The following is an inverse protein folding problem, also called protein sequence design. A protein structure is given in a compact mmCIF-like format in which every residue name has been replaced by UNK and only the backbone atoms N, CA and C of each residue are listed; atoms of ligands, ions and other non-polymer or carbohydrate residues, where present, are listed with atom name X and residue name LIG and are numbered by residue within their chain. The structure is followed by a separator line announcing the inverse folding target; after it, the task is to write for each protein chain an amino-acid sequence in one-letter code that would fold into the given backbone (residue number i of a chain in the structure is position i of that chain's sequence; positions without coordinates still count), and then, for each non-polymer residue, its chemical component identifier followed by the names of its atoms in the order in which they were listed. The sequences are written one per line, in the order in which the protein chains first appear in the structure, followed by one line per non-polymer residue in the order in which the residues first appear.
data_IF_040359241681
#
_entry.id   IF_040359241681
#
_cell.length_a   1.000
_cell.length_b   1.000
_cell.length_c   1.000
_cell.angle_alpha   90.00
_cell.angle_beta   90.00
_cell.angle_gamma   90.00
#
_symmetry.space_group_name_H-M   'P 1'
#
loop_
_entity.id
_entity.type
_entity.pdbx_description
1 polymer ?
#
# COMPACT_ATOMS: atom_id res chain seq x y z
N UNK A 1 -10.42 -9.29 30.30
CA UNK A 1 -9.19 -10.61 29.78
C UNK A 1 -9.91 -11.29 28.75
N UNK A 2 -8.96 -10.84 27.65
CA UNK A 2 -9.04 -11.60 26.69
C UNK A 2 -8.78 -12.83 26.52
N UNK A 3 -9.66 -13.40 26.65
CA UNK A 3 -9.98 -15.14 26.60
C UNK A 3 -8.74 -16.10 26.45
N UNK A 4 -8.69 -16.78 27.43
CA UNK A 4 -8.24 -17.73 27.76
C UNK A 4 -8.49 -19.21 27.55
N UNK A 5 -8.40 -19.37 25.74
CA UNK A 5 -8.61 -20.47 25.31
C UNK A 5 -7.96 -22.14 25.56
N UNK A 6 -8.57 -22.53 26.86
CA UNK A 6 -7.53 -23.83 27.15
C UNK A 6 -7.43 -24.79 25.50
N UNK A 7 -6.75 -24.25 24.91
CA UNK A 7 -6.27 -24.78 23.57
C UNK A 7 -4.71 -25.59 23.37
N UNK A 8 -5.30 -26.94 23.57
CA UNK A 8 -3.85 -27.69 23.88
C UNK A 8 -2.26 -27.87 23.05
N UNK A 9 -2.83 -27.24 21.91
CA UNK A 9 -1.91 -27.00 20.61
C UNK A 9 -1.60 -25.97 20.30
N UNK A 10 -1.96 -24.90 21.71
CA UNK A 10 -1.41 -23.57 21.91
C UNK A 10 0.35 -23.11 21.62
N UNK A 11 1.08 -23.82 22.00
CA UNK A 11 2.44 -24.11 21.76
C UNK A 11 2.39 -25.00 20.67
N UNK A 12 1.79 -25.25 19.93
CA UNK A 12 2.37 -25.62 18.00
C UNK A 12 1.99 -24.28 17.34
N UNK A 13 0.95 -23.03 17.64
CA UNK A 13 0.61 -22.07 17.36
C UNK A 13 2.08 -20.84 17.32
N UNK A 14 2.28 -19.98 16.58
CA UNK A 14 3.23 -18.78 16.42
C UNK A 14 3.09 -18.19 17.41
N UNK A 15 2.04 -17.44 17.70
CA UNK A 15 1.26 -16.75 18.83
C UNK A 15 0.55 -17.42 20.04
N UNK A 16 0.68 -18.77 20.06
CA UNK A 16 -0.62 -19.65 21.24
C UNK A 16 -2.12 -19.43 21.35
N UNK A 17 -2.19 -18.10 20.28
CA UNK A 17 -3.73 -17.86 20.02
C UNK A 17 -4.04 -17.18 18.63
N UNK A 18 -5.09 -17.13 17.95
CA UNK A 18 -5.35 -16.87 16.47
C UNK A 18 -5.24 -14.97 16.56
N UNK A 19 -4.17 -14.99 15.94
CA UNK A 19 -4.17 -13.56 15.48
C UNK A 19 -4.74 -12.95 13.82
N UNK A 20 -5.39 -11.46 13.94
CA UNK A 20 -5.49 -11.05 12.73
C UNK A 20 -4.53 -10.43 12.65
N UNK A 21 -3.99 -10.28 11.38
CA UNK A 21 -2.81 -9.18 11.06
C UNK A 21 -3.97 -8.42 9.98
N UNK A 22 -4.14 -7.50 9.97
CA UNK A 22 -4.60 -6.52 8.74
C UNK A 22 -3.71 -5.13 8.32
N UNK A 23 -3.88 -4.33 7.30
CA UNK A 23 -2.97 -3.42 6.94
C UNK A 23 -2.62 -3.71 5.48
N UNK A 24 -1.84 -2.68 4.35
CA UNK A 24 -1.59 -2.70 3.95
C UNK A 24 0.24 -2.34 3.98
N UNK A 25 0.84 -4.05 3.59
CA UNK A 25 2.41 -4.11 4.04
C UNK A 25 3.12 -3.50 2.90
N UNK A 26 2.82 -2.51 2.05
CA UNK A 26 2.93 -2.41 0.81
C UNK A 26 3.84 -1.03 0.90
N UNK A 27 3.32 -0.29 2.38
CA UNK A 27 3.83 0.59 2.68
C UNK A 27 4.73 0.61 3.61
N UNK A 28 5.59 2.19 4.45
CA UNK A 28 6.74 2.40 5.14
C UNK A 28 7.06 1.12 5.64
N UNK A 29 8.60 1.41 5.34
CA UNK A 29 9.25 0.33 6.36
C UNK A 29 9.71 0.61 7.37
N UNK A 30 10.31 -0.38 8.43
CA UNK A 30 10.00 -0.66 9.89
C UNK A 30 10.98 0.64 9.77
N UNK A 31 11.14 1.61 10.99
CA UNK A 31 12.24 2.56 11.60
C UNK A 31 12.86 1.88 12.07
N UNK A 32 14.22 1.66 11.81
CA UNK A 32 15.22 1.24 12.84
C UNK A 32 16.77 1.97 13.39
N UNK A 33 16.65 2.68 14.07
CA UNK A 33 17.56 3.85 14.06
C UNK A 33 18.96 3.52 13.74
N UNK A 34 20.06 3.81 12.77
CA UNK A 34 21.24 3.49 12.53
C UNK A 34 21.14 2.38 11.94
N UNK A 35 20.44 1.61 11.26
CA UNK A 35 20.38 -0.11 10.88
C UNK A 35 20.53 0.57 9.18
N UNK A 36 21.47 -0.53 8.55
CA UNK A 36 21.58 -0.23 7.02
C UNK A 36 20.35 -0.34 6.77
N UNK A 37 20.32 -0.54 5.28
CA UNK A 37 18.87 -0.75 4.43
C UNK A 37 18.53 -2.12 4.40
N UNK A 38 19.56 -3.36 4.48
CA UNK A 38 19.38 -4.61 4.25
C UNK A 38 18.80 -5.40 5.99
N UNK A 39 19.16 -4.18 6.57
CA UNK A 39 18.77 -4.69 8.57
C UNK A 39 17.38 -4.49 8.22
N UNK A 40 17.24 -3.21 8.15
CA UNK A 40 15.69 -2.82 8.11
C UNK A 40 14.58 -3.96 7.04
N UNK A 41 14.85 -4.16 5.95
CA UNK A 41 14.38 -4.83 4.54
C UNK A 41 14.00 -6.43 5.37
N UNK A 42 15.36 -6.72 6.23
CA UNK A 42 15.16 -8.07 6.61
C UNK A 42 14.15 -8.16 7.42
N UNK A 43 14.44 -7.57 8.55
CA UNK A 43 13.03 -6.70 9.58
C UNK A 43 11.73 -6.51 9.40
N UNK A 44 11.55 -6.24 8.27
CA UNK A 44 10.36 -6.19 7.75
C UNK A 44 9.25 -7.54 7.73
N UNK A 45 7.93 -7.50 8.49
CA UNK A 45 6.85 -8.36 8.63
C UNK A 45 7.10 -9.68 7.63
N UNK A 46 6.49 -9.08 6.12
CA UNK A 46 6.73 -9.63 4.68
C UNK A 46 7.81 -10.92 5.00
N UNK A 47 9.48 -10.77 5.62
CA UNK A 47 10.19 -11.56 5.40
C UNK A 47 10.17 -12.41 6.86
N UNK A 48 9.25 -12.44 7.09
CA UNK A 48 9.18 -13.88 8.77
C UNK A 48 8.47 -14.88 7.76
N UNK A 49 9.06 -15.78 7.74
CA UNK A 49 8.69 -17.45 6.94
C UNK A 49 7.68 -17.77 8.21
N UNK A 50 8.35 -17.62 9.58
CA UNK A 50 7.28 -18.31 10.32
C UNK A 50 6.23 -17.88 10.74
N UNK A 51 5.42 -16.70 10.15
CA UNK A 51 4.18 -16.14 9.90
C UNK A 51 3.48 -16.18 8.83
N UNK A 52 4.17 -16.10 8.08
CA UNK A 52 3.59 -16.00 6.87
C UNK A 52 3.22 -17.59 6.40
N UNK A 53 3.81 -18.54 6.46
CA UNK A 53 3.70 -19.70 6.00
C UNK A 53 2.46 -20.68 7.06
N UNK A 54 2.28 -20.15 8.04
CA UNK A 54 1.36 -20.11 9.04
C UNK A 54 0.02 -19.58 8.88
N UNK A 55 -0.15 -18.14 8.22
CA UNK A 55 -1.06 -17.69 8.12
C UNK A 55 -1.92 -17.79 6.87
N UNK A 56 -3.38 -18.04 6.96
CA UNK A 56 -4.38 -17.75 5.56
C UNK A 56 -4.53 -16.08 5.26
N UNK A 57 -3.71 -16.16 4.21
CA UNK A 57 -3.74 -14.92 3.34
C UNK A 57 -5.29 -14.39 2.80
N UNK A 58 -5.76 -13.33 3.21
CA UNK A 58 -7.08 -12.75 2.47
C UNK A 58 -7.03 -11.57 1.93
N UNK A 59 -6.96 -11.01 0.66
CA UNK A 59 -6.83 -9.72 -0.17
C UNK A 59 -8.14 -8.97 -0.61
N UNK A 60 -8.03 -7.83 0.25
CA UNK A 60 -9.43 -6.83 -0.19
C UNK A 60 -9.11 -6.52 -1.16
N UNK A 61 -10.12 -6.37 -2.25
CA UNK A 61 -9.99 -5.85 -3.88
C UNK A 61 -10.91 -4.92 -4.03
N UNK A 62 -11.72 -4.51 -3.07
CA UNK A 62 -12.60 -3.31 -3.52
C UNK A 62 -11.89 -1.81 -2.48
N UNK A 63 -11.49 -1.06 -3.54
CA UNK A 63 -11.38 0.22 -3.13
C UNK A 63 -12.33 1.34 -2.84
N UNK A 64 -13.07 0.99 -0.96
CA UNK A 64 -13.69 1.78 -0.71
C UNK A 64 -13.83 2.96 -0.14
N UNK A 65 -12.82 3.69 -0.09
CA UNK A 65 -12.46 4.78 -0.39
C UNK A 65 -13.03 5.80 -1.58
N UNK A 66 -12.70 5.42 -2.46
CA UNK A 66 -13.38 5.69 -4.16
C UNK A 66 -14.86 5.22 -4.22
N UNK A 67 -15.50 5.06 -3.21
CA UNK A 67 -17.04 4.56 -3.22
C UNK A 67 -18.33 5.48 -3.39
N UNK A 68 -18.27 6.33 -4.53
CA UNK A 68 -19.53 7.09 -4.65
C UNK A 68 -20.65 6.68 -4.52
N UNK A 69 -21.75 6.84 -3.45
CA UNK A 69 -23.12 6.02 -3.58
C UNK A 69 -24.21 6.63 -4.59
N UNK A 70 -23.46 7.53 -5.56
CA UNK A 70 -24.33 8.08 -6.62
C UNK A 70 -23.62 8.90 -7.36
N UNK A 71 -22.90 8.25 -8.64
CA UNK A 71 -21.89 8.76 -9.33
C UNK A 71 -22.59 9.18 -11.01
N UNK A 72 -22.83 10.22 -11.40
CA UNK A 72 -22.99 10.16 -13.08
C UNK A 72 -21.63 9.27 -13.66
N UNK A 73 -22.58 8.88 -14.59
CA UNK A 73 -21.80 8.28 -15.97
C UNK A 73 -20.18 8.42 -16.26
N UNK A 74 -20.14 9.68 -16.30
CA UNK A 74 -18.91 10.48 -16.39
C UNK A 74 -17.96 10.44 -15.73
N UNK A 75 -18.10 10.13 -14.72
CA UNK A 75 -17.42 10.31 -13.04
C UNK A 75 -17.07 8.54 -12.76
N UNK A 76 -17.85 7.87 -13.06
CA UNK A 76 -18.14 6.49 -12.98
C UNK A 76 -16.28 5.93 -13.66
N UNK A 77 -15.79 6.76 -14.93
CA UNK A 77 -14.97 6.12 -15.76
C UNK A 77 -13.92 7.00 -15.22
N UNK A 78 -13.83 7.94 -14.78
CA UNK A 78 -12.53 8.80 -14.52
C UNK A 78 -12.46 8.13 -13.04
N UNK A 79 -13.11 7.88 -11.82
CA UNK A 79 -13.02 7.32 -11.05
C UNK A 79 -12.37 5.93 -10.95
N UNK A 80 -12.92 5.16 -12.31
CA UNK A 80 -12.23 3.52 -12.17
C UNK A 80 -10.68 4.26 -12.93
N UNK A 81 -10.47 5.14 -13.67
CA UNK A 81 -9.16 5.04 -14.21
C UNK A 81 -8.50 5.14 -12.97
N UNK A 82 -8.51 6.25 -12.55
CA UNK A 82 -7.93 6.48 -11.05
C UNK A 82 -7.58 5.87 -10.14
N UNK A 83 -8.29 4.80 -10.12
CA UNK A 83 -8.37 3.58 -9.34
C UNK A 83 -7.22 2.42 -9.70
N UNK A 84 -7.39 2.14 -11.20
CA UNK A 84 -6.02 1.48 -11.53
C UNK A 84 -5.16 2.13 -11.56
N UNK A 85 -4.57 3.23 -12.03
CA UNK A 85 -3.22 4.01 -11.71
C UNK A 85 -3.35 3.60 -10.59
N UNK A 86 -3.96 4.56 -8.47
CA UNK A 86 -3.25 4.06 -7.97
C UNK A 86 -2.74 2.39 -7.68
N UNK A 87 -3.95 1.38 -8.24
CA UNK A 87 -3.40 0.00 -7.81
C UNK A 87 -1.91 -0.23 -8.38
N UNK A 88 -1.79 0.31 -9.63
CA UNK A 88 -0.63 -0.07 -10.66
C UNK A 88 0.31 0.59 -9.60
N UNK A 89 0.00 1.75 -9.17
CA UNK A 89 1.40 2.51 -8.46
C UNK A 89 1.13 1.34 -7.16
N UNK A 90 0.34 0.84 -6.15
CA UNK A 90 0.58 0.53 -4.95
C UNK A 90 1.33 -1.18 -5.29
N UNK A 91 1.30 -1.69 -6.35
CA UNK A 91 1.95 -2.95 -6.66
C UNK A 91 3.11 -2.63 -7.78
N UNK A 92 3.70 -1.57 -7.87
CA UNK A 92 5.18 -1.38 -8.43
C UNK A 92 4.77 -1.97 -9.57
N UNK A 93 3.93 -1.94 -10.43
CA UNK A 93 3.52 -2.04 -12.00
C UNK A 93 3.08 -1.31 -12.73
N UNK A 94 3.05 0.06 -12.37
CA UNK A 94 2.98 1.23 -13.25
C UNK A 94 4.09 0.93 -14.51
N UNK A 95 4.47 1.61 -15.88
CA UNK A 95 5.28 1.64 -16.55
C UNK A 95 6.13 2.89 -16.18
N UNK A 96 7.65 2.61 -15.97
CA UNK A 96 8.81 3.45 -15.44
C UNK A 96 9.52 4.26 -16.61
N UNK A 97 9.85 4.92 -16.53
CA UNK A 97 10.89 6.15 -16.95
C UNK A 97 11.84 6.12 -16.60
N UNK A 98 13.10 5.84 -17.40
CA UNK A 98 14.39 6.96 -17.19
C UNK A 98 14.65 8.17 -17.39
N UNK A 99 15.00 9.28 -16.73
CA UNK A 99 15.57 10.47 -17.42
C UNK A 99 16.91 10.42 -17.00
N UNK A 100 17.14 11.11 -18.25
CA UNK A 100 18.40 11.44 -19.14
C UNK A 100 19.37 11.71 -17.74
N UNK A 101 20.43 10.47 -17.85
CA UNK A 101 21.49 10.33 -17.50
C UNK A 101 21.16 9.31 -16.05
N UNK A 102 20.60 8.43 -16.07
CA UNK A 102 19.79 7.07 -15.31
C UNK A 102 20.01 6.09 -16.13
N UNK A 103 20.75 4.69 -15.73
CA UNK A 103 20.86 3.57 -16.11
C UNK A 103 19.82 2.46 -16.16
N UNK A 104 18.70 3.07 -14.88
CA UNK A 104 17.67 2.35 -14.70
C UNK A 104 15.97 3.21 -14.64
N UNK A 105 15.51 2.31 -14.83
CA UNK A 105 13.93 3.62 -15.55
C UNK A 105 13.22 3.59 -13.56
N UNK A 106 13.46 4.23 -12.98
CA UNK A 106 12.63 4.29 -11.94
C UNK A 106 11.58 5.51 -11.53
N UNK A 107 11.58 6.52 -12.20
CA UNK A 107 10.57 7.53 -12.25
C UNK A 107 8.70 6.78 -13.41
N UNK A 108 7.71 7.47 -12.25
CA UNK A 108 6.28 7.49 -12.61
C UNK A 108 5.86 8.46 -13.59
N UNK A 109 5.02 8.34 -14.51
CA UNK A 109 4.21 9.51 -15.07
C UNK A 109 2.96 9.62 -14.08
N UNK A 110 2.72 10.70 -13.46
CA UNK A 110 1.53 11.65 -12.91
C UNK A 110 0.10 11.84 -13.56
N UNK A 111 -1.01 11.42 -13.41
CA UNK A 111 -1.59 11.89 -14.33
C UNK A 111 -1.82 13.35 -13.98
N UNK A 112 -2.26 14.00 -15.00
CA UNK A 112 -2.46 15.48 -15.90
C UNK A 112 -3.57 15.58 -15.00
N UNK A 113 -3.81 15.27 -14.24
CA UNK A 113 -5.51 15.67 -13.90
C UNK A 113 -4.76 16.11 -12.29
N UNK A 114 -3.85 15.40 -12.08
CA UNK A 114 -3.29 15.49 -10.45
C UNK A 114 -2.27 16.75 -10.22
N UNK A 115 -2.01 17.62 -11.86
CA UNK A 115 -1.00 18.68 -11.17
C UNK A 115 -2.18 19.89 -10.66
N UNK A 116 -1.51 20.52 -10.13
CA UNK A 116 -1.97 21.86 -9.96
C UNK A 116 -1.77 22.39 -10.79
N UNK A 117 -3.06 23.59 -11.30
CA UNK A 117 -2.80 24.62 -12.70
C UNK A 117 -2.04 25.30 -12.14
N UNK A 118 -1.05 25.96 -13.20
CA UNK A 118 0.01 27.37 -12.78
C UNK A 118 -1.01 28.40 -12.69
N UNK A 119 -0.56 28.96 -11.59
CA UNK A 119 -1.56 29.96 -11.13
C UNK A 119 -0.19 31.08 -10.61
N UNK A 120 -0.74 32.58 -10.28
CA UNK A 120 0.22 33.56 -9.70
C UNK A 120 0.13 33.74 -8.28
N UNK A 121 -1.18 32.83 -7.80
CA UNK A 121 -1.47 32.12 -6.12
C UNK A 121 -1.19 30.65 -5.86
N UNK A 122 -0.17 30.35 -5.47
CA UNK A 122 -0.28 28.71 -5.43
C UNK A 122 -0.78 28.67 -4.26
N UNK A 123 -1.13 29.35 -3.10
CA UNK A 123 -2.35 28.89 -2.22
C UNK A 123 -3.65 28.84 -3.06
N UNK A 124 -3.96 29.64 -3.64
CA UNK A 124 -5.66 29.48 -4.23
C UNK A 124 -5.60 28.37 -5.08
N UNK A 125 -4.76 27.67 -5.98
CA UNK A 125 -4.51 26.40 -6.98
C UNK A 125 -5.00 25.46 -5.89
N UNK A 126 -4.01 25.46 -4.22
CA UNK A 126 -4.63 23.87 -3.59
C UNK A 126 -5.91 24.30 -3.20
N UNK A 127 -6.63 25.48 -2.89
CA UNK A 127 -7.99 25.57 -2.34
C UNK A 127 -9.39 25.51 -2.77
N UNK A 128 -8.90 25.94 -4.42
CA UNK A 128 -9.82 26.05 -5.34
C UNK A 128 -10.41 24.66 -5.88
#
# INVERSE_FOLDING_TARGET
DIYKDDNPNAENQVFGWKVVLGGDFRKILPVILNAPQVVVVASTINKSSTIWDNCKVFVLTTNMRLSDPSPDVADINEMMCFNNWLLFMGDGTLPSVAIDNEDEATWIEILDDLFLPVCDNPIEAIVS
#
